data_IF_589392838603
#
_entry.id   IF_589392838603
#
_cell.length_a   1.000
_cell.length_b   1.000
_cell.length_c   1.000
_cell.angle_alpha   90.00
_cell.angle_beta   90.00
_cell.angle_gamma   90.00
#
_symmetry.space_group_name_H-M   'P 1'
#
loop_
_entity.id
_entity.type
_entity.pdbx_description
1 polymer ?
#
# COMPACT_ATOMS: atom_id res chain seq x y z
N UNK A 1 12.64 16.78 -2.50
CA UNK A 1 11.24 17.42 -2.93
C UNK A 1 10.85 19.22 -2.64
N UNK A 2 11.88 19.74 -2.29
CA UNK A 2 11.40 20.90 -1.83
C UNK A 2 12.15 21.86 -3.32
N UNK A 3 12.45 21.62 -4.31
CA UNK A 3 12.82 22.66 -5.49
C UNK A 3 11.78 22.77 -5.97
N UNK A 4 10.70 22.63 -5.80
CA UNK A 4 9.45 22.98 -7.34
C UNK A 4 8.05 22.94 -6.44
N UNK A 5 8.03 23.74 -5.00
CA UNK A 5 7.36 24.51 -4.14
C UNK A 5 6.41 25.51 -4.67
N UNK A 6 7.77 26.31 -5.20
CA UNK A 6 6.96 27.31 -6.12
C UNK A 6 6.40 27.37 -7.21
N UNK A 7 6.45 26.45 -8.24
CA UNK A 7 5.97 25.75 -9.72
C UNK A 7 4.60 25.40 -9.22
N UNK A 8 4.11 26.67 -10.14
CA UNK A 8 2.30 26.34 -10.43
C UNK A 8 1.71 25.61 -11.05
N UNK A 9 2.94 24.84 -12.28
CA UNK A 9 2.21 23.62 -12.73
C UNK A 9 2.47 22.41 -12.00
N UNK A 10 2.45 22.34 -10.63
CA UNK A 10 2.83 21.17 -10.23
C UNK A 10 2.05 21.47 -8.69
N UNK A 11 0.60 21.69 -8.55
CA UNK A 11 0.09 22.24 -6.93
C UNK A 11 0.21 21.47 -5.82
N UNK A 12 0.44 21.81 -4.87
CA UNK A 12 0.80 20.34 -3.71
C UNK A 12 -0.85 19.78 -3.34
N UNK A 13 -0.64 18.74 -3.11
CA UNK A 13 -1.93 17.59 -2.72
C UNK A 13 -1.63 17.98 -1.31
N UNK A 14 -2.77 17.85 -0.79
CA UNK A 14 -3.77 17.90 0.77
C UNK A 14 -4.32 16.84 0.86
N UNK A 15 -4.18 15.99 1.99
CA UNK A 15 -4.96 14.85 2.14
C UNK A 15 -6.35 15.40 2.63
N UNK A 16 -7.41 14.61 2.12
CA UNK A 16 -8.98 14.30 2.55
C UNK A 16 -8.89 14.56 3.79
N UNK A 17 -10.04 14.99 5.06
CA UNK A 17 -10.07 14.44 5.91
C UNK A 17 -10.63 12.45 6.03
N UNK A 18 -10.64 12.12 7.27
CA UNK A 18 -10.50 10.91 7.42
C UNK A 18 -12.31 10.97 7.77
N UNK A 19 -13.24 11.60 7.89
CA UNK A 19 -14.30 11.53 8.72
C UNK A 19 -14.98 11.22 8.01
N UNK A 20 -15.34 11.45 6.35
CA UNK A 20 -16.15 10.61 5.34
C UNK A 20 -15.41 9.92 4.33
N UNK A 21 -15.60 8.74 4.14
CA UNK A 21 -15.39 7.85 2.94
C UNK A 21 -16.43 7.06 2.57
N UNK A 22 -16.95 7.78 1.38
CA UNK A 22 -18.28 7.02 0.78
C UNK A 22 -17.66 5.97 -0.70
N UNK A 23 -18.25 4.36 -0.31
CA UNK A 23 -17.83 3.72 -0.95
C UNK A 23 -18.56 3.97 -2.31
N UNK A 24 -18.02 4.00 -3.80
CA UNK A 24 -18.96 4.36 -4.52
C UNK A 24 -19.93 3.31 -5.21
N UNK A 25 -21.05 3.46 -5.01
CA UNK A 25 -22.13 2.96 -5.78
C UNK A 25 -21.89 1.55 -6.43
N UNK A 26 -20.79 1.86 -7.56
CA UNK A 26 -20.55 1.31 -8.15
C UNK A 26 -19.87 0.02 -8.06
N UNK A 27 -19.04 -0.22 -7.04
CA UNK A 27 -18.59 -1.60 -6.19
C UNK A 27 -19.01 -1.71 -4.95
N UNK A 28 -20.19 -1.35 -4.80
CA UNK A 28 -21.00 -1.91 -3.58
C UNK A 28 -21.44 -2.93 -3.02
N UNK A 29 -22.01 -3.50 -4.42
CA UNK A 29 -22.62 -5.18 -4.46
C UNK A 29 -21.62 -6.10 -4.71
N UNK A 30 -20.22 -5.50 -4.54
CA UNK A 30 -19.07 -6.29 -5.02
C UNK A 30 -18.14 -6.03 -3.91
N UNK A 31 -18.52 -5.61 -2.69
CA UNK A 31 -17.48 -5.76 -1.72
C UNK A 31 -17.58 -6.11 -0.04
N UNK A 32 -17.33 -6.69 0.49
CA UNK A 32 -17.34 -6.92 1.98
C UNK A 32 -16.60 -5.99 3.06
N UNK A 33 -17.29 -6.50 4.07
CA UNK A 33 -16.30 -5.53 5.07
C UNK A 33 -15.16 -6.34 5.83
N UNK A 34 -13.97 -5.85 5.93
CA UNK A 34 -12.66 -6.47 6.26
C UNK A 34 -12.17 -5.62 7.38
N UNK A 35 -11.63 -6.06 8.15
CA UNK A 35 -10.02 -5.37 9.16
C UNK A 35 -9.12 -5.35 8.27
N UNK A 36 -8.47 -3.61 7.88
CA UNK A 36 -7.25 -3.98 6.82
C UNK A 36 -6.51 -3.12 7.69
N UNK A 37 -5.19 -2.86 7.16
CA UNK A 37 -4.58 -2.38 7.68
C UNK A 37 -3.49 -1.95 6.16
N UNK A 38 -3.13 -0.49 6.36
CA UNK A 38 -2.41 -0.23 5.10
C UNK A 38 -0.55 -0.58 5.51
N UNK A 39 -0.24 -1.01 4.38
CA UNK A 39 1.74 -1.47 5.01
C UNK A 39 2.17 -0.85 3.86
N UNK A 40 3.79 -0.15 3.58
CA UNK A 40 4.15 -0.03 2.69
C UNK A 40 5.84 -0.09 2.60
N UNK A 41 7.12 -0.31 1.92
CA UNK A 41 8.51 0.02 1.94
C UNK A 41 8.61 0.69 1.40
N UNK A 42 9.36 1.49 2.10
CA UNK A 42 10.04 3.12 1.94
C UNK A 42 10.58 3.58 2.96
N UNK A 43 11.87 4.43 2.26
CA UNK A 43 12.86 4.93 3.18
C UNK A 43 13.28 6.57 2.70
N UNK A 44 14.12 7.00 2.95
CA UNK A 44 14.42 8.73 2.93
C UNK A 44 14.61 9.20 1.72
N UNK A 45 15.01 8.24 0.64
CA UNK A 45 15.26 8.34 -0.69
C UNK A 45 13.78 8.01 -1.54
N UNK A 46 12.84 7.50 -1.34
CA UNK A 46 11.81 7.08 -1.76
C UNK A 46 10.63 8.45 -1.36
N UNK A 47 10.52 8.61 0.04
CA UNK A 47 9.41 9.26 0.54
C UNK A 47 9.85 9.72 1.48
N UNK A 48 10.73 10.47 1.61
CA UNK A 48 11.47 11.53 2.49
C UNK A 48 11.68 11.44 3.49
N UNK A 49 11.21 10.41 4.36
CA UNK A 49 11.43 9.74 5.59
C UNK A 49 12.20 9.65 6.63
N UNK A 50 12.47 9.82 8.10
CA UNK A 50 13.87 9.86 8.56
C UNK A 50 14.57 8.14 8.95
N UNK A 51 12.89 7.49 9.25
CA UNK A 51 13.47 6.15 9.42
C UNK A 51 12.86 5.20 8.52
N UNK A 52 13.40 3.78 8.23
CA UNK A 52 12.85 3.03 7.33
C UNK A 52 11.58 2.74 7.67
N UNK A 53 10.63 2.22 6.62
CA UNK A 53 9.57 1.70 6.92
C UNK A 53 9.65 0.26 6.01
N UNK A 54 9.29 -0.97 6.87
CA UNK A 54 9.76 -2.09 6.30
C UNK A 54 8.38 -2.82 6.77
N UNK A 55 6.99 -1.93 6.70
CA UNK A 55 6.00 -2.83 7.40
C UNK A 55 5.20 -3.76 6.79
N UNK A 56 5.64 -3.90 5.31
CA UNK A 56 5.11 -5.08 4.23
C UNK A 56 5.91 -6.43 5.24
N UNK A 57 7.17 -6.37 5.27
CA UNK A 57 8.11 -7.38 5.42
C UNK A 57 7.67 -7.93 7.05
N UNK A 58 7.87 -6.91 8.25
CA UNK A 58 7.23 -7.59 9.38
C UNK A 58 5.98 -7.88 9.24
N UNK A 59 5.08 -7.68 8.70
CA UNK A 59 3.84 -8.45 8.45
C UNK A 59 4.31 -10.07 7.83
N UNK A 60 4.32 -10.11 6.74
CA UNK A 60 4.91 -11.61 6.15
C UNK A 60 5.45 -11.99 7.03
N UNK A 61 6.37 -11.67 8.12
CA UNK A 61 6.64 -12.99 9.12
C UNK A 61 6.27 -12.93 10.47
N UNK A 62 4.90 -12.03 10.01
CA UNK A 62 4.33 -12.33 11.32
C UNK A 62 3.20 -13.23 11.14
N UNK A 63 2.73 -13.30 9.74
CA UNK A 63 1.26 -14.08 9.44
C UNK A 63 2.34 -15.50 9.29
N UNK A 64 3.56 -15.53 8.87
CA UNK A 64 4.00 -16.77 8.72
C UNK A 64 4.27 -17.83 10.12
N UNK A 65 5.05 -16.80 10.63
CA UNK A 65 4.97 -16.99 12.20
C UNK A 65 4.07 -17.66 13.25
N UNK A 66 2.33 -16.97 13.02
CA UNK A 66 1.42 -17.57 13.37
C UNK A 66 0.77 -18.42 12.61
N UNK A 67 0.79 -18.83 11.64
CA UNK A 67 0.05 -19.65 10.63
C UNK A 67 -0.24 -20.64 11.25
N UNK A 68 -1.66 -21.36 11.49
CA UNK A 68 -2.00 -22.74 12.09
C UNK A 68 -1.82 -24.16 11.21
N UNK A 69 -2.11 -23.71 10.31
CA UNK A 69 -2.91 -24.65 8.75
C UNK A 69 -1.53 -24.71 7.65
N UNK A 70 -1.65 -23.76 7.15
CA UNK A 70 -1.35 -23.67 5.41
C UNK A 70 -1.02 -22.13 4.95
N UNK A 71 0.26 -21.98 4.27
CA UNK A 71 0.43 -20.48 4.26
C UNK A 71 0.53 -20.82 1.94
N UNK A 72 -1.12 -20.00 1.50
CA UNK A 72 -0.52 -20.50 0.15
C UNK A 72 0.39 -18.69 -0.24
N UNK A 73 1.04 -18.91 -0.98
CA UNK A 73 2.19 -17.62 -1.41
C UNK A 73 1.88 -17.81 -3.09
N UNK A 74 1.47 -16.66 -3.58
CA UNK A 74 1.74 -16.50 -5.15
C UNK A 74 2.47 -14.94 -5.32
N UNK A 75 3.72 -15.37 -6.24
CA UNK A 75 4.43 -13.92 -6.10
C UNK A 75 4.51 -14.05 -7.86
N UNK A 76 4.27 -12.65 -8.39
CA UNK A 76 3.98 -12.40 -9.56
C UNK A 76 5.35 -12.80 -10.47
N UNK A 77 4.60 -13.88 -11.36
CA UNK A 77 5.87 -14.38 -12.35
C UNK A 77 5.33 -13.98 -13.55
N UNK A 78 5.59 -13.13 -14.39
CA UNK A 78 5.88 -13.15 -15.72
C UNK A 78 6.68 -14.23 -16.09
N UNK A 79 5.76 -15.18 -16.53
CA UNK A 79 5.70 -16.60 -17.36
C UNK A 79 5.46 -16.05 -18.73
N UNK A 80 6.64 -15.51 -19.69
CA UNK A 80 6.47 -16.03 -20.96
C UNK A 80 6.75 -16.98 -21.48
N UNK A 81 5.82 -18.04 -21.27
CA UNK A 81 5.44 -19.48 -22.05
C UNK A 81 6.15 -19.69 -23.44
N UNK A 82 6.60 -18.56 -24.29
CA UNK A 82 6.64 -18.92 -25.41
C UNK A 82 7.89 -20.52 -25.59
N UNK A 83 6.84 -21.56 -26.21
CA UNK A 83 7.86 -22.41 -26.85
C UNK A 83 6.89 -23.04 -27.76
#
# INVERSE_FOLDING_TARGET
>A
MEKFKANKRYPILMPKSYGKCKVSSRIQDITYGCTTQILRSVSGWSAGINKVEQSIHNAYLDCIKNAKHFIYIEVGGHFDARV
#
